data_IF_365613769739
#
_entry.id   IF_365613769739
#
_cell.length_a   1.000
_cell.length_b   1.000
_cell.length_c   1.000
_cell.angle_alpha   90.00
_cell.angle_beta   90.00
_cell.angle_gamma   90.00
#
_symmetry.space_group_name_H-M   'P 1'
#
loop_
_entity.id
_entity.type
_entity.pdbx_description
1 polymer ?
#
# COMPACT_ATOMS: atom_id res chain seq x y z
N UNK A 1 3.06 -34.87 -2.78
CA UNK A 1 4.01 -34.63 -1.30
C UNK A 1 5.34 -33.30 -1.81
N UNK A 2 5.05 -32.22 -1.76
CA UNK A 2 5.95 -31.42 -1.59
C UNK A 2 6.62 -31.67 -0.38
N UNK A 3 7.65 -31.81 -0.29
CA UNK A 3 8.79 -32.04 0.76
C UNK A 3 8.63 -30.89 1.72
N UNK A 4 8.63 -30.33 3.12
CA UNK A 4 9.07 -29.51 3.67
C UNK A 4 10.38 -28.16 3.55
N UNK A 5 10.04 -27.91 2.48
CA UNK A 5 11.14 -26.66 2.07
C UNK A 5 10.78 -25.80 3.07
N UNK A 6 11.48 -25.41 3.67
CA UNK A 6 11.66 -23.73 4.66
C UNK A 6 11.41 -23.04 3.56
N UNK A 7 10.45 -21.96 4.05
CA UNK A 7 10.54 -21.14 3.13
C UNK A 7 11.11 -19.93 3.74
N UNK A 8 11.80 -19.15 2.96
CA UNK A 8 12.69 -18.18 3.29
C UNK A 8 12.39 -16.89 2.40
N UNK A 9 11.58 -15.61 3.32
CA UNK A 9 11.03 -14.12 3.16
C UNK A 9 11.06 -13.42 3.22
N UNK A 10 11.51 -11.97 2.87
CA UNK A 10 12.05 -10.80 3.26
C UNK A 10 11.25 -9.96 3.22
N UNK A 11 11.42 -8.39 3.44
CA UNK A 11 11.47 -7.42 2.95
C UNK A 11 12.44 -6.50 3.00
N UNK A 12 12.43 -5.59 1.60
CA UNK A 12 13.56 -4.66 1.16
C UNK A 12 13.03 -3.57 1.04
N UNK A 13 13.73 -2.63 1.71
CA UNK A 13 13.79 -1.34 1.37
C UNK A 13 14.42 -0.40 1.93
N UNK A 14 14.89 0.75 1.65
CA UNK A 14 15.75 1.53 2.51
C UNK A 14 14.96 3.42 3.14
N UNK A 15 15.34 3.58 3.98
CA UNK A 15 15.63 3.06 5.36
C UNK A 15 14.55 1.75 5.95
N UNK A 16 14.39 0.73 6.65
CA UNK A 16 13.13 0.33 7.14
C UNK A 16 13.47 0.76 8.56
N UNK A 17 12.80 1.24 8.88
CA UNK A 17 12.37 1.45 10.29
C UNK A 17 11.64 0.00 11.21
N UNK A 18 10.81 0.52 12.24
CA UNK A 18 10.23 -0.75 12.66
C UNK A 18 8.94 -0.96 12.10
N UNK A 19 8.82 -2.33 10.43
CA UNK A 19 8.00 -2.47 9.63
C UNK A 19 7.35 -3.77 10.98
N UNK A 20 6.12 -4.03 10.87
CA UNK A 20 5.08 -4.80 11.48
C UNK A 20 5.07 -6.21 10.55
N UNK A 21 5.63 -5.78 9.23
CA UNK A 21 5.93 -7.14 8.03
C UNK A 21 6.50 -8.77 8.80
N UNK A 22 7.70 -8.35 9.22
CA UNK A 22 8.08 -9.81 10.03
C UNK A 22 6.93 -10.64 11.34
N UNK A 23 6.20 -9.49 11.94
CA UNK A 23 5.00 -10.16 12.60
C UNK A 23 3.87 -10.71 12.03
N UNK A 24 3.22 -9.60 11.17
CA UNK A 24 2.41 -10.20 9.70
C UNK A 24 2.51 -11.71 9.82
N UNK A 25 3.95 -11.87 8.62
CA UNK A 25 4.35 -12.98 8.30
C UNK A 25 4.79 -14.52 8.80
N UNK A 26 5.19 -13.90 10.04
CA UNK A 26 5.05 -14.98 11.07
C UNK A 26 3.99 -15.64 10.98
N UNK A 27 2.67 -14.82 11.75
CA UNK A 27 1.53 -15.14 12.03
C UNK A 27 0.92 -15.91 10.63
N UNK A 28 1.44 -15.55 9.80
CA UNK A 28 0.89 -15.66 8.28
C UNK A 28 1.40 -17.31 7.94
N UNK A 29 2.78 -17.44 7.83
CA UNK A 29 3.35 -18.78 7.66
C UNK A 29 2.44 -19.79 8.84
N UNK A 30 2.93 -19.60 10.22
CA UNK A 30 1.79 -20.28 11.05
C UNK A 30 0.24 -20.79 10.39
N UNK A 31 -0.29 -19.78 9.99
CA UNK A 31 -1.68 -19.86 9.58
C UNK A 31 -1.93 -20.62 8.76
N UNK A 32 -1.03 -20.49 7.87
CA UNK A 32 -0.76 -21.27 6.56
C UNK A 32 -0.07 -22.88 6.60
N UNK A 33 0.07 -22.75 7.56
CA UNK A 33 1.25 -24.57 8.41
C UNK A 33 1.98 -24.73 7.24
N UNK A 34 2.94 -23.76 7.37
CA UNK A 34 4.73 -23.29 6.85
C UNK A 34 5.45 -22.82 7.80
N UNK A 35 6.31 -24.23 7.40
CA UNK A 35 7.32 -23.83 8.23
C UNK A 35 8.46 -22.55 7.61
N UNK A 36 8.98 -21.47 7.86
CA UNK A 36 10.13 -20.25 7.40
C UNK A 36 10.18 -19.03 8.24
N UNK A 37 10.80 -18.31 7.74
CA UNK A 37 11.80 -17.18 8.30
C UNK A 37 10.97 -16.31 7.33
N UNK A 38 10.64 -14.94 7.88
CA UNK A 38 10.71 -13.76 7.28
C UNK A 38 11.47 -12.73 7.83
N UNK A 39 12.63 -12.11 7.13
CA UNK A 39 13.47 -10.98 7.57
C UNK A 39 13.91 -9.48 6.74
N UNK A 40 14.09 -8.97 7.47
CA UNK A 40 14.08 -7.48 6.72
C UNK A 40 15.66 -7.13 6.75
N UNK A 41 15.67 -6.49 5.48
CA UNK A 41 16.83 -6.30 4.83
C UNK A 41 17.16 -4.91 4.19
N UNK A 42 17.64 -4.00 4.84
CA UNK A 42 17.88 -2.46 4.45
C UNK A 42 19.08 -2.89 3.50
N UNK A 43 18.32 -2.40 1.98
CA UNK A 43 19.16 -2.03 0.60
C UNK A 43 19.23 -0.72 0.04
N UNK A 44 19.88 -0.34 -0.26
CA UNK A 44 20.47 0.96 -1.05
C UNK A 44 20.00 0.83 -2.34
N UNK A 45 19.69 1.91 -2.97
CA UNK A 45 19.40 1.80 -4.65
C UNK A 45 20.46 1.13 -5.11
N UNK A 46 21.30 1.50 -4.95
CA UNK A 46 22.92 1.23 -5.53
C UNK A 46 23.29 -0.29 -5.41
N UNK A 47 22.62 -0.89 -4.57
CA UNK A 47 23.22 -2.05 -4.13
C UNK A 47 22.17 -3.36 -4.56
N UNK A 48 20.86 -3.10 -5.29
CA UNK A 48 20.11 -3.68 -5.38
C UNK A 48 20.25 -4.77 -6.42
N UNK A 49 21.18 -5.17 -7.61
CA UNK A 49 21.11 -5.83 -8.14
C UNK A 49 22.11 -6.91 -7.55
N UNK A 50 22.72 -6.26 -6.78
CA UNK A 50 23.93 -7.62 -6.11
C UNK A 50 22.69 -8.48 -4.79
N UNK A 51 21.69 -7.47 -4.25
CA UNK A 51 20.89 -7.69 -3.40
C UNK A 51 20.05 -8.84 -4.44
N UNK A 52 19.75 -8.79 -5.24
CA UNK A 52 18.59 -9.69 -6.03
C UNK A 52 19.72 -11.18 -6.19
N UNK A 53 20.42 -10.99 -6.83
CA UNK A 53 21.11 -12.32 -7.14
C UNK A 53 21.80 -12.91 -5.73
N UNK A 54 22.22 -12.08 -5.20
CA UNK A 54 22.07 -13.17 -3.70
C UNK A 54 20.81 -13.71 -2.96
N UNK A 55 19.31 -12.89 -3.17
CA UNK A 55 18.40 -13.77 -2.61
C UNK A 55 18.09 -15.02 -3.62
N UNK A 56 18.31 -14.98 -5.01
CA UNK A 56 18.34 -16.23 -5.64
C UNK A 56 19.61 -17.36 -5.41
N UNK A 57 20.35 -16.60 -4.75
CA UNK A 57 21.61 -17.73 -4.38
C UNK A 57 21.15 -18.52 -3.17
N UNK A 58 20.59 -18.01 -2.17
CA UNK A 58 20.31 -17.83 -1.14
C UNK A 58 19.30 -18.82 -0.67
N UNK A 59 18.46 -19.20 -1.91
CA UNK A 59 17.42 -19.95 -2.41
C UNK A 59 15.87 -19.17 -1.13
N UNK A 60 15.96 -17.94 -1.18
CA UNK A 60 14.99 -17.31 -0.75
C UNK A 60 13.49 -17.51 -1.61
N UNK A 61 12.36 -17.72 -1.20
CA UNK A 61 11.14 -17.91 -1.73
C UNK A 61 10.53 -16.71 -2.71
N UNK A 62 10.74 -15.90 -1.83
CA UNK A 62 10.69 -13.93 -2.06
C UNK A 62 10.58 -13.12 -1.43
N UNK A 63 10.51 -11.77 -1.44
CA UNK A 63 10.04 -10.93 -0.59
C UNK A 63 9.13 -9.67 -0.99
N UNK A 64 8.99 -8.80 -0.32
CA UNK A 64 7.98 -7.89 -0.25
C UNK A 64 9.18 -6.95 -0.75
N UNK A 65 8.86 -5.44 -1.48
CA UNK A 65 9.79 -4.27 -1.62
C UNK A 65 8.68 -3.31 -1.53
N UNK A 66 9.42 -2.33 -0.41
CA UNK A 66 8.58 -1.36 -0.30
C UNK A 66 10.19 -0.16 -0.79
N UNK A 67 9.29 1.33 -0.05
CA UNK A 67 10.39 2.56 -0.85
C UNK A 67 11.69 2.37 -0.11
N UNK A 68 12.83 2.96 -1.41
CA UNK A 68 11.89 3.60 -2.59
C UNK A 68 12.08 2.55 -3.84
N UNK A 69 12.35 1.11 -3.80
CA UNK A 69 12.34 0.19 -4.43
C UNK A 69 11.28 -0.09 -5.24
N UNK A 70 9.66 0.20 -4.89
CA UNK A 70 8.96 -0.26 -5.52
C UNK A 70 8.66 -0.33 -7.36
N UNK A 71 9.16 0.75 -7.67
CA UNK A 71 9.52 0.80 -9.11
C UNK A 71 10.65 1.06 -9.81
N UNK A 72 11.70 1.02 -9.18
CA UNK A 72 13.00 0.27 -9.72
C UNK A 72 13.25 -0.99 -9.97
N UNK A 73 12.71 -1.29 -8.88
CA UNK A 73 12.23 -3.04 -9.37
C UNK A 73 12.04 -3.81 -10.51
N UNK A 74 11.29 -3.12 -10.66
CA UNK A 74 10.57 -3.45 -12.61
C UNK A 74 11.62 -3.89 -13.00
N UNK A 75 12.67 -2.73 -13.22
CA UNK A 75 13.80 -3.43 -14.21
C UNK A 75 14.34 -4.28 -14.21
N UNK A 76 14.13 -5.00 -13.04
CA UNK A 76 14.98 -6.48 -12.91
C UNK A 76 14.15 -7.69 -12.62
N UNK A 77 13.04 -7.63 -13.15
CA UNK A 77 12.04 -8.85 -13.68
C UNK A 77 12.21 -9.26 -14.20
N UNK A 78 12.29 -10.47 -14.25
CA UNK A 78 11.95 -11.71 -15.25
C UNK A 78 10.82 -11.59 -15.57
N UNK A 79 9.53 -11.02 -15.01
CA UNK A 79 8.47 -11.47 -15.25
C UNK A 79 7.54 -10.34 -14.55
N UNK A 80 6.58 -9.69 -15.20
CA UNK A 80 5.80 -8.59 -14.55
C UNK A 80 4.52 -8.97 -14.70
N UNK A 81 3.44 -9.67 -13.45
CA UNK A 81 2.04 -9.76 -13.42
C UNK A 81 1.39 -8.24 -13.88
N UNK A 82 0.35 -8.71 -14.76
CA UNK A 82 -0.73 -7.88 -14.85
C UNK A 82 -0.72 -6.48 -13.73
N UNK A 83 -1.24 -6.25 -12.35
CA UNK A 83 -1.18 -5.64 -11.58
C UNK A 83 -0.22 -4.76 -11.27
N UNK A 84 0.93 -5.46 -11.58
CA UNK A 84 2.41 -4.97 -11.18
C UNK A 84 2.41 -3.67 -12.21
N UNK A 85 2.40 -4.13 -13.60
CA UNK A 85 2.51 -3.79 -15.08
C UNK A 85 1.83 -2.49 -14.94
N UNK A 86 0.20 -2.69 -14.45
CA UNK A 86 -0.65 -1.67 -14.17
C UNK A 86 -0.23 -0.38 -13.13
N UNK A 87 0.04 -0.87 -12.38
CA UNK A 87 0.51 -0.32 -10.99
C UNK A 87 1.55 0.89 -11.01
N UNK A 88 2.67 0.15 -12.56
CA UNK A 88 4.23 -0.04 -12.57
C UNK A 88 4.85 0.57 -11.28
N UNK A 89 4.60 -0.03 -10.71
CA UNK A 89 5.65 -0.50 -9.29
C UNK A 89 5.45 -2.39 -8.80
N UNK A 90 6.19 -2.72 -8.25
CA UNK A 90 5.85 -4.51 -7.72
C UNK A 90 5.86 -4.26 -6.00
N UNK A 91 5.45 -4.74 -4.96
CA UNK A 91 5.13 -4.65 -3.43
C UNK A 91 6.00 -5.77 -3.43
N UNK A 92 6.06 -7.20 -3.86
CA UNK A 92 5.53 -8.75 -4.05
C UNK A 92 6.54 -9.93 -5.10
N UNK A 93 7.63 -10.06 -4.56
CA UNK A 93 8.36 -10.85 -5.76
C UNK A 93 8.65 -12.26 -5.03
N UNK A 94 8.28 -13.21 -6.01
CA UNK A 94 8.31 -14.61 -5.97
C UNK A 94 9.75 -14.67 -6.75
N UNK A 95 10.29 -15.52 -6.25
CA UNK A 95 11.83 -16.30 -6.87
C UNK A 95 11.31 -17.90 -7.18
N UNK A 96 11.21 -17.99 -8.39
CA UNK A 96 10.67 -19.98 -9.05
C UNK A 96 11.78 -19.67 -10.08
N UNK A 97 12.33 -21.06 -10.23
CA UNK A 97 13.14 -21.82 -11.20
C UNK A 97 14.45 -20.32 -11.55
N UNK A 98 14.79 -19.61 -10.89
CA UNK A 98 16.06 -18.71 -10.58
C UNK A 98 15.08 -17.69 -11.33
N UNK A 99 14.14 -17.29 -11.81
CA UNK A 99 13.14 -15.85 -12.22
C UNK A 99 12.93 -15.35 -11.07
N UNK A 100 12.88 -13.77 -11.62
CA UNK A 100 12.25 -12.99 -9.95
C UNK A 100 10.78 -12.53 -11.13
N UNK A 101 9.67 -12.62 -10.17
CA UNK A 101 8.20 -12.69 -10.76
C UNK A 101 7.61 -11.92 -10.16
N UNK A 102 7.45 -10.28 -10.73
CA UNK A 102 6.67 -9.14 -10.18
C UNK A 102 5.04 -8.98 -9.47
N UNK A 103 4.67 -8.42 -8.55
CA UNK A 103 3.71 -8.68 -8.40
C UNK A 103 3.03 -7.26 -7.84
N UNK A 104 1.84 -6.82 -7.71
CA UNK A 104 1.46 -5.87 -6.87
C UNK A 104 0.10 -6.13 -6.14
N UNK A 105 0.32 -6.43 -4.82
CA UNK A 105 -0.95 -6.53 -4.06
C UNK A 105 -1.47 -5.59 -2.96
N UNK A 106 -1.26 -4.39 -3.29
CA UNK A 106 -1.40 -3.26 -2.72
C UNK A 106 -3.17 -2.93 -3.23
N UNK A 107 -3.18 -3.12 -4.53
CA UNK A 107 -4.50 -2.79 -5.40
C UNK A 107 -5.63 -3.69 -5.06
N UNK A 108 -5.13 -4.85 -4.88
CA UNK A 108 -6.30 -5.71 -3.91
C UNK A 108 -6.72 -5.70 -3.02
N UNK A 109 -5.96 -5.36 -1.95
CA UNK A 109 -5.77 -5.16 -0.87
C UNK A 109 -6.95 -3.55 -0.54
N UNK A 110 -6.61 -2.57 -0.98
CA UNK A 110 -7.43 -1.65 -1.50
C UNK A 110 -9.24 -2.12 -1.47
N UNK A 111 -9.38 -2.75 -2.62
CA UNK A 111 -10.44 -3.01 -3.20
C UNK A 111 -11.31 -3.78 -1.73
N UNK A 112 -10.60 -4.98 -1.51
CA UNK A 112 -10.95 -5.51 -0.22
C UNK A 112 -11.64 -5.07 0.94
N UNK A 113 -10.63 -3.62 1.33
CA UNK A 113 -11.01 -2.38 2.53
C UNK A 113 -12.20 -1.70 2.17
N UNK A 114 -12.25 -1.32 0.84
CA UNK A 114 -13.46 -0.29 0.68
C UNK A 114 -14.64 -1.16 0.21
N UNK A 115 -14.83 -2.75 0.12
CA UNK A 115 -16.07 -3.75 0.20
C UNK A 115 -16.57 -3.96 1.76
N UNK A 116 -15.31 -4.08 2.59
CA UNK A 116 -15.37 -3.97 3.96
C UNK A 116 -16.00 -3.29 4.80
N UNK A 117 -15.73 -1.91 3.99
CA UNK A 117 -16.05 -0.71 4.85
C UNK A 117 -17.92 -0.60 4.39
N UNK A 118 -18.39 -1.20 3.47
CA UNK A 118 -19.55 -0.83 2.40
C UNK A 118 -19.53 0.87 1.48
N UNK A 119 -17.90 0.93 1.09
CA UNK A 119 -18.06 2.01 0.19
C UNK A 119 -17.87 1.64 -1.27
N UNK A 120 -19.53 2.41 -1.58
CA UNK A 120 -19.61 2.65 -2.83
C UNK A 120 -18.92 3.57 -3.65
N UNK A 121 -18.50 3.26 -4.48
CA UNK A 121 -17.65 4.55 -5.30
C UNK A 121 -17.96 5.08 -6.68
N UNK A 122 -19.20 4.15 -7.35
CA UNK A 122 -19.62 4.31 -8.45
C UNK A 122 -20.20 5.61 -8.66
N UNK A 123 -19.76 6.32 -9.99
CA UNK A 123 -20.32 8.15 -9.63
C UNK A 123 -19.86 8.98 -8.75
N UNK A 124 -19.22 8.47 -8.22
CA UNK A 124 -18.53 9.30 -7.24
C UNK A 124 -17.10 10.34 -7.52
N UNK A 125 -16.52 11.22 -6.67
CA UNK A 125 -16.01 11.83 -6.76
C UNK A 125 -14.62 11.24 -5.91
N UNK A 126 -13.29 11.49 -5.97
CA UNK A 126 -12.02 11.27 -5.42
C UNK A 126 -10.76 12.11 -5.08
N UNK A 127 -10.54 12.12 -4.25
CA UNK A 127 -9.54 13.28 -3.73
C UNK A 127 -8.12 11.93 -3.35
N UNK A 128 -6.91 12.34 -4.16
CA UNK A 128 -6.03 11.40 -3.40
C UNK A 128 -4.52 11.81 -3.29
N UNK A 129 -4.18 11.70 -2.17
CA UNK A 129 -2.89 12.57 -1.86
C UNK A 129 -1.88 11.24 -2.34
N UNK A 130 -0.70 11.77 -2.96
CA UNK A 130 0.56 11.43 -3.12
C UNK A 130 0.58 10.88 -4.83
N UNK A 131 1.48 10.54 -5.55
CA UNK A 131 1.75 10.45 -6.76
C UNK A 131 2.77 8.76 -6.56
N UNK A 132 3.00 8.18 -5.74
CA UNK A 132 3.79 6.99 -5.55
C UNK A 132 3.71 5.62 -6.06
N UNK A 133 4.02 4.41 -5.85
CA UNK A 133 3.41 3.31 -6.45
C UNK A 133 2.25 3.09 -5.91
N UNK A 134 2.13 3.11 -4.41
CA UNK A 134 0.60 3.22 -3.82
C UNK A 134 -0.47 3.84 -4.77
N UNK A 135 0.02 5.01 -4.77
CA UNK A 135 -0.98 5.88 -5.41
C UNK A 135 -1.77 5.21 -6.67
N UNK A 136 -0.60 4.92 -7.65
CA UNK A 136 -0.27 4.40 -9.05
C UNK A 136 -1.96 3.12 -8.92
N UNK A 137 -1.76 2.39 -7.97
CA UNK A 137 -2.76 0.99 -7.74
C UNK A 137 -4.04 1.31 -7.07
N UNK A 138 -4.16 2.09 -5.91
CA UNK A 138 -5.23 3.13 -5.44
C UNK A 138 -6.10 3.82 -7.16
N UNK A 139 -5.45 5.00 -7.58
CA UNK A 139 -6.04 5.01 -9.21
C UNK A 139 -6.61 4.00 -9.90
N UNK A 140 -5.90 2.94 -10.35
CA UNK A 140 -6.32 1.94 -11.33
C UNK A 140 -7.78 1.52 -10.30
N UNK A 141 -7.78 0.89 -9.48
CA UNK A 141 -9.36 0.43 -8.18
C UNK A 141 -10.15 1.36 -8.55
N UNK A 142 -9.79 2.72 -8.10
CA UNK A 142 -11.13 4.07 -8.10
C UNK A 142 -11.38 4.09 -9.53
N UNK A 143 -11.03 3.77 -10.63
CA UNK A 143 -11.27 3.82 -11.84
C UNK A 143 -11.99 2.57 -12.25
N UNK A 144 -11.75 1.21 -11.92
CA UNK A 144 -12.19 -0.17 -11.91
C UNK A 144 -13.69 0.08 -11.09
N UNK A 145 -13.80 0.61 -9.81
CA UNK A 145 -14.80 0.50 -8.94
C UNK A 145 -15.80 2.34 -9.63
N UNK A 146 -15.68 2.51 -10.65
CA UNK A 146 -16.07 3.52 -11.51
C UNK A 146 -16.85 4.35 -11.16
N UNK A 147 -15.31 5.72 -10.35
CA UNK A 147 -14.97 7.10 -10.20
C UNK A 147 -15.42 7.99 -10.93
N UNK A 148 -16.25 8.94 -11.26
CA UNK A 148 -16.03 9.58 -12.04
C UNK A 148 -15.41 10.65 -12.14
N UNK A 149 -14.85 11.14 -11.41
CA UNK A 149 -13.72 12.37 -11.39
C UNK A 149 -12.83 11.96 -10.21
N UNK A 150 -11.41 11.77 -10.19
CA UNK A 150 -10.09 11.93 -9.35
C UNK A 150 -9.25 13.70 -9.73
N UNK A 151 -8.96 14.02 -8.68
CA UNK A 151 -8.22 14.97 -7.80
C UNK A 151 -7.00 14.49 -7.39
N UNK A 152 -5.91 14.23 -8.32
CA UNK A 152 -4.20 13.66 -7.41
C UNK A 152 -3.98 15.08 -6.79
N UNK A 153 -3.28 14.88 -5.94
CA UNK A 153 -2.49 15.88 -5.35
C UNK A 153 -1.37 15.07 -5.24
N UNK A 154 -0.35 16.17 -5.28
CA UNK A 154 1.42 15.67 -4.90
C UNK A 154 2.07 17.20 -4.63
N UNK A 155 3.49 16.33 -3.67
CA UNK A 155 4.16 17.26 -3.16
C UNK A 155 4.89 17.80 -4.33
N UNK A 156 5.67 17.57 -5.11
CA UNK A 156 5.77 17.55 -6.75
C UNK A 156 5.24 17.58 -7.50
N UNK A 157 4.11 18.90 -8.23
CA UNK A 157 3.31 18.38 -9.23
C UNK A 157 3.67 17.81 -10.84
N UNK A 158 4.79 17.81 -11.16
CA UNK A 158 5.38 16.90 -12.03
C UNK A 158 5.26 15.30 -12.03
N UNK A 159 5.34 15.09 -10.55
CA UNK A 159 5.12 13.66 -10.71
C UNK A 159 3.71 13.63 -10.63
N UNK A 160 2.91 14.25 -10.46
CA UNK A 160 1.30 13.73 -10.30
C UNK A 160 0.87 13.80 -11.63
N UNK A 161 1.48 14.64 -12.36
CA UNK A 161 1.45 15.33 -14.01
C UNK A 161 1.68 13.53 -14.70
N UNK A 162 3.06 13.01 -14.66
CA UNK A 162 3.35 11.76 -15.27
C UNK A 162 2.65 10.62 -14.74
N UNK A 163 2.29 10.50 -13.66
CA UNK A 163 1.22 9.37 -13.12
C UNK A 163 0.03 10.20 -13.97
N UNK A 164 -0.63 11.12 -13.94
CA UNK A 164 -1.76 11.22 -14.81
C UNK A 164 -1.88 10.72 -16.43
N UNK A 165 -0.75 11.11 -16.73
CA UNK A 165 -0.29 11.06 -17.91
C UNK A 165 -0.74 9.73 -18.39
N UNK A 166 0.23 8.72 -17.36
CA UNK A 166 0.16 7.40 -17.76
C UNK A 166 -1.03 6.49 -17.10
N UNK A 167 -1.51 6.76 -16.22
CA UNK A 167 -3.13 6.64 -16.34
C UNK A 167 -4.58 6.61 -17.74
N UNK A 168 -3.97 7.99 -17.99
CA UNK A 168 -4.68 8.51 -19.34
C UNK A 168 -4.38 7.71 -20.45
N UNK A 169 -3.23 7.22 -20.54
CA UNK A 169 -2.66 5.86 -21.46
C UNK A 169 -3.11 4.71 -21.59
N UNK A 170 -3.27 4.42 -20.28
CA UNK A 170 -3.16 2.28 -19.88
C UNK A 170 -4.94 2.59 -19.12
N UNK A 171 -5.58 3.51 -19.23
CA UNK A 171 -7.06 3.15 -18.72
C UNK A 171 -8.35 4.20 -19.64
N UNK A 172 -9.17 3.75 -19.72
CA UNK A 172 -10.02 4.46 -20.67
C UNK A 172 -11.23 5.39 -19.33
N UNK A 173 -10.14 6.37 -18.87
CA UNK A 173 -10.80 7.27 -18.06
C UNK A 173 -9.76 8.99 -18.34
N UNK A 174 -10.60 9.44 -18.54
CA UNK A 174 -9.80 11.15 -18.16
C UNK A 174 -10.16 11.91 -17.75
N UNK A 175 -11.62 11.66 -16.78
CA UNK A 175 -11.85 13.06 -16.04
C UNK A 175 -10.58 12.49 -14.42
N UNK A 176 -9.79 13.07 -14.73
CA UNK A 176 -8.36 12.85 -13.94
C UNK A 176 -7.23 14.75 -13.82
N UNK A 177 -7.32 14.88 -12.95
CA UNK A 177 -6.47 16.66 -12.50
C UNK A 177 -5.72 16.10 -12.05
N UNK A 178 -4.15 16.56 -11.92
CA UNK A 178 -3.23 16.67 -10.64
C UNK A 178 -2.86 18.18 -10.58
N UNK A 179 -2.82 18.02 -8.82
CA UNK A 179 -2.20 19.74 -8.23
C UNK A 179 -1.57 19.22 -7.13
N UNK A 180 -0.61 20.70 -7.50
CA UNK A 180 0.19 20.92 -5.85
C UNK A 180 -0.41 20.21 -4.89
N UNK A 181 0.39 19.25 -3.81
CA UNK A 181 -0.61 19.04 -2.36
C UNK A 181 -0.76 20.06 -1.68
N UNK A 182 -0.09 21.00 -1.99
CA UNK A 182 -0.38 22.57 -0.89
C UNK A 182 -1.32 23.37 -1.37
N UNK A 183 -1.72 23.38 -2.50
CA UNK A 183 -2.95 23.97 -3.07
C UNK A 183 -3.62 25.08 -2.44
N UNK A 184 -4.26 25.57 -2.10
CA UNK A 184 -5.23 26.22 -1.28
C UNK A 184 -6.72 25.94 -2.05
N UNK A 185 -6.90 25.55 -3.60
CA UNK A 185 -8.16 24.68 -4.00
C UNK A 185 -8.27 23.60 -3.89
N UNK A 186 -7.50 23.08 -3.45
CA UNK A 186 -7.31 21.38 -3.28
C UNK A 186 -8.46 21.05 -1.81
N UNK A 187 -8.76 22.70 -1.10
CA UNK A 187 -9.94 22.43 -0.10
C UNK A 187 -11.14 22.21 -0.80
N UNK A 188 -11.60 23.16 -1.96
CA UNK A 188 -12.88 22.73 -2.51
C UNK A 188 -12.96 21.59 -2.97
N UNK A 189 -12.40 21.06 -3.45
CA UNK A 189 -12.16 19.73 -4.03
C UNK A 189 -12.36 18.74 -3.19
N UNK A 190 -11.56 18.68 -2.12
CA UNK A 190 -12.05 17.59 -0.66
C UNK A 190 -13.45 17.83 -0.31
N UNK A 191 -14.21 18.88 -0.18
CA UNK A 191 -15.41 19.46 -0.01
C UNK A 191 -16.39 18.80 -0.54
N UNK A 192 -16.11 18.87 -1.93
CA UNK A 192 -16.86 17.94 -3.10
C UNK A 192 -16.66 16.89 -3.36
N UNK A 193 -15.81 16.11 -2.46
CA UNK A 193 -15.06 14.35 -2.48
C UNK A 193 -16.43 14.03 -2.08
N UNK A 194 -16.07 12.19 -2.43
CA UNK A 194 -16.79 11.57 -0.95
C UNK A 194 -15.84 10.92 -1.08
N UNK A 195 -14.57 10.84 -1.14
CA UNK A 195 -13.76 9.99 -0.73
C UNK A 195 -12.25 10.54 -0.87
N UNK A 196 -11.40 10.71 0.18
CA UNK A 196 -10.46 11.04 0.14
C UNK A 196 -8.90 10.26 0.50
N UNK A 197 -8.06 10.18 -0.07
CA UNK A 197 -7.07 9.03 0.26
C UNK A 197 -5.73 9.44 0.31
N UNK A 198 -5.41 9.18 1.40
CA UNK A 198 -3.52 9.29 2.05
C UNK A 198 -3.07 8.61 1.24
N UNK A 199 -1.82 8.86 0.43
CA UNK A 199 -0.93 7.46 -0.17
C UNK A 199 0.40 7.79 0.42
N UNK A 200 0.57 9.28 0.73
CA UNK A 200 1.82 9.25 1.25
C UNK A 200 2.30 9.05 2.17
N UNK A 201 3.70 8.98 2.98
CA UNK A 201 4.03 8.88 3.99
C UNK A 201 4.02 9.75 5.66
N UNK A 202 3.31 10.98 5.11
CA UNK A 202 2.93 11.99 5.92
C UNK A 202 2.12 11.02 7.17
N UNK A 203 2.30 11.55 8.47
CA UNK A 203 1.85 11.22 9.40
C UNK A 203 2.14 9.76 9.68
N UNK A 204 3.15 9.20 9.57
CA UNK A 204 4.18 7.60 9.98
C UNK A 204 4.59 7.78 10.78
N UNK A 205 4.91 7.16 11.52
CA UNK A 205 6.15 6.86 12.36
C UNK A 205 7.91 6.73 11.69
N UNK A 206 8.46 7.65 12.04
CA UNK A 206 8.79 8.48 13.61
C UNK A 206 7.85 9.72 13.16
N UNK A 207 7.59 10.35 12.34
CA UNK A 207 7.04 11.80 11.86
C UNK A 207 5.44 11.66 12.05
N UNK A 208 5.11 11.03 12.82
CA UNK A 208 3.32 10.82 13.32
C UNK A 208 2.92 12.64 13.60
N UNK A 209 3.53 13.49 13.50
CA UNK A 209 2.74 14.75 14.28
C UNK A 209 2.52 15.74 12.43
N UNK A 210 2.93 15.06 11.51
CA UNK A 210 2.75 15.50 10.04
C UNK A 210 1.77 15.22 9.64
N UNK A 211 0.71 15.87 8.60
CA UNK A 211 -0.52 15.32 8.10
C UNK A 211 -0.17 15.71 6.77
N UNK A 212 -1.02 15.35 5.86
CA UNK A 212 -0.75 15.63 4.04
C UNK A 212 -1.85 16.42 3.88
N UNK A 213 -3.29 16.73 4.81
CA UNK A 213 -4.25 17.81 4.82
C UNK A 213 -4.62 18.40 6.51
N UNK A 214 -5.33 19.33 6.59
CA UNK A 214 -6.06 20.20 7.45
C UNK A 214 -7.06 20.37 7.52
N UNK A 215 -7.67 19.69 8.62
CA UNK A 215 -9.34 20.22 8.34
C UNK A 215 -10.01 21.12 9.60
N UNK A 216 -10.21 21.96 8.57
CA UNK A 216 -10.54 23.53 9.34
C UNK A 216 -12.20 23.86 10.40
N UNK A 217 -13.18 23.04 9.31
CA UNK A 217 -14.39 22.70 10.03
C UNK A 217 -14.85 21.42 9.20
N UNK A 218 -16.36 21.56 9.74
CA UNK A 218 -17.05 20.30 9.86
C UNK A 218 -17.85 20.34 8.41
N UNK A 219 -17.35 21.06 7.36
CA UNK A 219 -18.03 20.37 5.63
C UNK A 219 -17.84 19.85 5.57
N UNK A 220 -16.60 18.36 5.84
CA UNK A 220 -16.44 17.43 5.44
C UNK A 220 -17.16 16.10 5.92
N UNK A 221 -17.93 16.12 6.68
CA UNK A 221 -19.18 15.48 7.30
C UNK A 221 -19.59 14.14 6.35
N UNK A 222 -19.20 14.70 5.47
CA UNK A 222 -19.99 13.51 4.38
C UNK A 222 -18.80 12.66 3.84
N UNK A 223 -17.52 13.09 3.97
CA UNK A 223 -16.61 12.32 3.14
C UNK A 223 -16.24 10.80 4.07
N UNK A 224 -15.33 10.29 3.40
CA UNK A 224 -14.73 9.24 3.57
C UNK A 224 -13.00 9.17 3.57
N UNK A 225 -12.27 9.53 4.96
CA UNK A 225 -11.05 9.84 4.96
C UNK A 225 -10.56 8.18 5.16
N UNK A 226 -9.42 8.06 4.20
CA UNK A 226 -8.83 6.90 4.18
C UNK A 226 -7.58 7.53 3.89
N UNK A 227 -6.63 6.35 5.04
CA UNK A 227 -5.62 6.77 5.51
C UNK A 227 -4.34 5.31 4.67
N UNK A 228 -3.67 5.42 4.16
CA UNK A 228 -2.93 4.13 3.69
C UNK A 228 -1.72 3.74 5.28
N UNK A 229 -1.37 4.81 5.32
CA UNK A 229 -0.79 4.96 6.76
C UNK A 229 -1.14 4.13 7.78
N UNK A 230 -0.49 2.75 8.41
CA UNK A 230 -1.13 1.86 9.97
C UNK A 230 -0.56 2.13 10.88
N UNK A 231 0.84 2.85 11.21
CA UNK A 231 1.75 2.58 12.26
C UNK A 231 1.99 4.56 12.09
N UNK A 232 1.21 4.96 13.19
CA UNK A 232 0.49 4.65 13.91
C UNK A 232 -1.03 3.99 13.32
N UNK A 233 -1.88 3.29 14.03
CA UNK A 233 -3.24 3.32 13.38
C UNK A 233 -4.05 4.13 13.19
N UNK A 234 -4.36 5.43 14.07
CA UNK A 234 -5.01 6.59 14.47
C UNK A 234 -3.80 7.59 13.69
N UNK A 235 -4.00 7.64 12.82
CA UNK A 235 -2.83 8.80 12.18
C UNK A 235 -2.88 10.48 12.51
N UNK A 236 -2.22 11.82 12.87
CA UNK A 236 -2.93 13.09 13.49
C UNK A 236 -3.91 13.41 11.52
N UNK A 237 -3.62 12.64 10.76
CA UNK A 237 -4.44 12.87 9.51
C UNK A 237 -5.89 12.30 9.82
N UNK A 238 -5.94 10.98 10.31
CA UNK A 238 -7.50 10.48 10.30
C UNK A 238 -7.88 10.96 11.73
N UNK A 239 -7.67 11.63 13.00
CA UNK A 239 -7.86 12.11 14.14
C UNK A 239 -8.61 13.31 13.94
N UNK A 240 -7.80 14.27 13.00
CA UNK A 240 -8.41 15.56 12.05
C UNK A 240 -9.59 14.92 11.56
N UNK A 241 -9.82 14.16 10.59
CA UNK A 241 -10.59 14.07 10.05
C UNK A 241 -11.82 13.47 10.65
N UNK A 242 -12.12 12.68 11.90
CA UNK A 242 -12.77 12.43 12.89
C UNK A 242 -13.86 13.72 13.47
N UNK A 243 -12.62 14.17 13.94
CA UNK A 243 -12.54 15.22 14.80
C UNK A 243 -13.74 16.11 14.00
N UNK A 244 -13.59 16.55 12.80
CA UNK A 244 -14.25 16.94 11.74
C UNK A 244 -15.66 16.97 11.23
N UNK A 245 -15.89 15.31 12.06
CA UNK A 245 -17.37 14.76 11.88
C UNK A 245 -16.81 13.51 10.76
N UNK A 246 -15.74 13.19 9.80
CA UNK A 246 -15.87 12.56 8.34
C UNK A 246 -15.39 11.16 9.20
N UNK A 247 -16.19 10.11 8.41
CA UNK A 247 -16.21 8.51 8.64
C UNK A 247 -14.21 8.30 8.08
N UNK A 248 -13.63 7.82 9.08
CA UNK A 248 -12.58 7.81 8.70
C UNK A 248 -11.99 5.36 8.43
N UNK A 249 -11.08 5.30 7.44
CA UNK A 249 -10.43 4.30 7.62
C UNK A 249 -9.25 4.10 7.36
N UNK A 250 -8.29 3.05 8.62
CA UNK A 250 -7.33 2.93 8.61
C UNK A 250 -6.77 2.02 7.91
N UNK A 251 -5.27 2.32 7.50
CA UNK A 251 -4.50 1.49 7.02
C UNK A 251 -4.08 0.09 7.34
N UNK A 252 -4.57 -0.53 8.54
CA UNK A 252 -3.88 -1.47 8.84
C UNK A 252 -4.83 -2.61 8.36
N UNK A 253 -6.02 -3.05 8.08
CA UNK A 253 -6.54 -3.71 7.02
C UNK A 253 -6.03 -3.96 5.53
N UNK A 254 -5.64 -2.46 5.28
CA UNK A 254 -4.85 -3.05 3.72
C UNK A 254 -3.71 -3.50 4.10
N UNK A 255 -2.78 -3.18 4.94
CA UNK A 255 -1.57 -3.78 5.30
C UNK A 255 -1.83 -5.36 5.81
N UNK A 256 -2.93 -5.80 6.41
CA UNK A 256 -2.71 -7.14 6.57
C UNK A 256 -3.41 -7.63 5.10
N UNK A 257 -4.39 -7.33 4.19
CA UNK A 257 -4.30 -7.77 2.99
C UNK A 257 -3.41 -8.10 2.02
N UNK A 258 -3.02 -7.05 2.04
CA UNK A 258 -1.79 -7.33 1.07
C UNK A 258 -1.16 -8.38 1.18
N UNK A 259 -0.44 -8.38 2.78
CA UNK A 259 0.69 -9.50 3.18
C UNK A 259 -0.03 -10.83 3.02
N UNK A 260 -1.46 -11.08 3.13
CA UNK A 260 -2.41 -12.20 2.73
C UNK A 260 -1.54 -12.66 1.37
N UNK A 261 -2.00 -11.76 0.52
CA UNK A 261 -1.92 -11.95 -0.48
C UNK A 261 -0.65 -12.42 -0.84
N UNK A 262 0.80 -11.69 -0.93
CA UNK A 262 1.89 -11.48 -0.76
C UNK A 262 2.07 -13.43 -0.77
N UNK A 263 1.63 -13.67 1.12
CA UNK A 263 1.63 -14.93 1.27
C UNK A 263 1.15 -15.99 -0.06
N UNK A 264 -0.42 -15.82 -0.13
CA UNK A 264 -0.89 -17.07 -1.18
C UNK A 264 -0.18 -16.83 -2.13
N UNK A 265 0.58 -15.78 -3.14
CA UNK A 265 1.62 -15.83 -4.62
C UNK A 265 2.55 -16.65 -3.89
N UNK A 266 3.28 -16.64 -2.70
CA UNK A 266 4.53 -17.36 -2.32
C UNK A 266 4.43 -18.83 -1.98
N UNK A 267 3.17 -19.00 -1.63
CA UNK A 267 2.69 -20.12 -0.84
C UNK A 267 2.07 -21.52 -2.21
N UNK A 268 1.49 -20.56 -2.87
CA UNK A 268 0.92 -21.23 -3.87
C UNK A 268 -0.71 -21.90 -3.03
N UNK A 269 -0.80 -21.09 -2.07
CA UNK A 269 -2.44 -21.76 -1.44
C UNK A 269 -3.42 -20.53 -1.09
N UNK A 270 -4.51 -21.12 -1.03
CA UNK A 270 -5.47 -20.16 -0.95
C UNK A 270 -5.96 -20.56 0.62
N UNK A 271 -5.74 -19.94 1.82
CA UNK A 271 -5.95 -20.04 3.12
C UNK A 271 -6.86 -18.64 3.49
N UNK A 272 -7.92 -19.16 4.09
CA UNK A 272 -9.15 -18.14 4.77
C UNK A 272 -8.38 -17.18 6.22
N UNK A 273 -8.05 -16.46 6.43
CA UNK A 273 -7.52 -15.45 7.46
C UNK A 273 -8.90 -14.84 7.99
N UNK A 274 -8.96 -15.00 9.19
CA UNK A 274 -9.73 -14.44 10.28
C UNK A 274 -8.93 -13.14 10.61
N UNK A 275 -9.58 -11.95 9.82
CA UNK A 275 -8.89 -10.62 10.01
C UNK A 275 -9.48 -10.03 11.06
N UNK A 276 -10.19 -10.36 12.14
CA UNK A 276 -10.11 -9.73 12.81
C UNK A 276 -9.66 -10.08 14.33
N UNK A 277 -9.06 -11.72 14.25
CA UNK A 277 -7.88 -12.09 15.10
C UNK A 277 -6.43 -11.84 14.86
N UNK A 278 -6.00 -11.33 13.85
CA UNK A 278 -5.02 -10.95 12.86
C UNK A 278 -4.97 -9.29 13.26
N UNK A 279 -5.99 -8.82 12.40
CA UNK A 279 -6.07 -7.28 13.34
C UNK A 279 -5.74 -6.74 14.33
N UNK A 280 -6.54 -7.65 15.24
CA UNK A 280 -6.46 -7.58 16.96
C UNK A 280 -5.36 -7.96 17.37
N UNK A 281 -4.68 -9.08 17.03
CA UNK A 281 -2.77 -9.46 17.33
C UNK A 281 -1.67 -8.40 16.58
N UNK A 282 -1.62 -7.59 15.35
CA UNK A 282 -1.26 -6.66 15.21
C UNK A 282 -1.24 -5.13 15.73
N UNK A 283 -2.52 -4.93 16.20
CA UNK A 283 -2.78 -3.66 16.92
C UNK A 283 -1.97 -4.05 18.69
N UNK A 284 -1.97 -4.86 19.32
CA UNK A 284 -1.10 -5.08 20.55
C UNK A 284 0.26 -5.26 20.33
N UNK A 285 0.57 -5.44 19.72
CA UNK A 285 1.86 -5.30 19.06
C UNK A 285 2.40 -3.51 18.90
N UNK A 286 1.50 -3.17 17.83
CA UNK A 286 1.69 -1.65 17.58
C UNK A 286 1.63 -0.92 18.84
N UNK A 287 0.87 -1.63 20.01
CA UNK A 287 1.14 -0.99 21.35
C UNK A 287 2.29 -1.03 21.99
N UNK A 288 2.80 -2.11 22.11
CA UNK A 288 4.01 -2.28 22.95
C UNK A 288 4.74 -2.21 22.51
N UNK A 289 5.29 -1.58 21.04
CA UNK A 289 6.24 -1.23 20.23
C UNK A 289 6.74 0.36 19.99
N UNK A 290 5.00 0.74 20.04
CA UNK A 290 5.19 2.58 20.16
C UNK A 290 5.85 3.12 21.59
N UNK A 291 6.28 2.25 22.87
CA UNK A 291 6.71 2.83 23.97
C UNK A 291 8.05 2.86 24.18
N UNK A 292 8.94 2.18 23.22
CA UNK A 292 10.46 2.06 23.05
C UNK A 292 10.85 2.77 21.95
#
# INVERSE_FOLDING_TARGET
MRDSKNIRLALIGYPLGHSLSPMLHAYLLESFGLHGEYQTFEIKSTDLPQALDWFKRQGFTGFNVTIPHKQTILNFLDEIHEDAGISGAANTVLIRNEKLLGFNTDGLAFTLVLKKHGVDLAHKTAVVLGAGGAACAVLHQLICAGIQEIHLCNRTLSNAEELVKRILTTAQFSNIQAAELNNPKNADAIKRAHILVNTTPLGMWPNTETTPFVFRDNSVRHLIVMDLVYNPVETTFLRMARDAGAKIVDGLDMFILQGVEAMRIWSDRDVQIDLKKLRHYLKERLRTHGQN
#
